data_IF_592192359842
#
_entry.id   IF_592192359842
#
_cell.length_a   1.000
_cell.length_b   1.000
_cell.length_c   1.000
_cell.angle_alpha   90.00
_cell.angle_beta   90.00
_cell.angle_gamma   90.00
#
_symmetry.space_group_name_H-M   'P 1'
#
loop_
_entity.id
_entity.type
_entity.pdbx_description
1 polymer ?
#
# COMPACT_ATOMS: atom_id res chain seq x y z
N UNK A 1 -8.52 -16.55 4.43
CA UNK A 1 -7.74 -15.27 3.89
C UNK A 1 -7.87 -15.69 2.02
N UNK A 2 -9.13 -15.36 1.20
CA UNK A 2 -8.73 -15.15 0.22
C UNK A 2 -8.05 -13.92 -0.46
N UNK A 3 -7.42 -13.78 -1.90
CA UNK A 3 -6.99 -13.02 -2.07
C UNK A 3 -7.57 -11.40 -1.52
N UNK A 4 -8.68 -11.12 -2.21
CA UNK A 4 -10.08 -10.02 -2.40
C UNK A 4 -10.10 -9.49 -0.56
N UNK A 5 -10.50 -10.81 0.07
CA UNK A 5 -10.55 -10.03 1.34
C UNK A 5 -9.20 -9.46 2.04
N UNK A 6 -7.77 -10.28 1.68
CA UNK A 6 -6.87 -9.59 2.13
C UNK A 6 -6.10 -8.15 1.80
N UNK A 7 -6.58 -7.84 -0.10
CA UNK A 7 -6.43 -6.44 -0.52
C UNK A 7 -7.25 -5.45 0.13
N UNK A 8 -8.41 -6.04 0.65
CA UNK A 8 -9.49 -5.14 1.54
C UNK A 8 -8.69 -4.57 2.78
N UNK A 9 -8.46 -5.92 3.49
CA UNK A 9 -7.80 -5.59 4.77
C UNK A 9 -6.84 -4.41 4.82
N UNK A 10 -6.15 -4.48 3.70
CA UNK A 10 -5.00 -3.74 3.19
C UNK A 10 -4.86 -2.41 2.65
N UNK A 11 -5.64 -1.84 2.17
CA UNK A 11 -6.34 -0.81 1.72
C UNK A 11 -6.78 -0.20 2.55
N UNK A 12 -7.79 -0.93 3.60
CA UNK A 12 -8.35 0.06 4.85
C UNK A 12 -7.44 0.65 5.57
N UNK A 13 -6.66 -0.35 5.94
CA UNK A 13 -5.16 0.00 7.27
C UNK A 13 -4.57 0.81 6.85
N UNK A 14 -4.17 0.96 5.46
CA UNK A 14 -3.72 2.51 4.19
C UNK A 14 -4.37 3.44 4.95
N UNK A 15 -5.75 3.10 4.57
CA UNK A 15 -6.37 4.88 4.73
C UNK A 15 -6.90 4.92 6.23
N UNK A 16 -6.72 4.09 6.51
CA UNK A 16 -6.69 4.69 8.34
C UNK A 16 -5.45 5.09 8.94
N UNK A 17 -4.45 4.44 8.34
CA UNK A 17 -2.78 4.97 8.90
C UNK A 17 -2.68 6.47 8.17
N UNK A 18 -2.64 6.65 7.13
CA UNK A 18 -2.85 8.23 6.27
C UNK A 18 -3.78 9.09 7.04
N UNK A 19 -5.22 8.61 7.39
CA UNK A 19 -6.03 9.90 7.87
C UNK A 19 -5.48 9.90 9.21
N UNK A 20 -4.74 8.83 9.92
CA UNK A 20 -4.19 9.29 11.55
C UNK A 20 -3.29 10.81 11.49
N UNK A 21 -2.35 10.50 9.99
CA UNK A 21 -0.96 11.38 10.34
C UNK A 21 -1.45 12.75 10.02
N UNK A 22 -2.73 13.05 9.16
CA UNK A 22 -3.18 14.24 8.61
C UNK A 22 -4.59 14.94 8.97
N UNK A 23 -5.59 13.66 9.90
CA UNK A 23 -6.24 14.35 10.71
C UNK A 23 -7.77 13.99 9.78
N UNK A 24 -8.75 13.54 10.41
CA UNK A 24 -9.91 12.40 9.47
C UNK A 24 -10.41 13.70 8.57
N UNK A 25 -10.01 14.71 8.88
CA UNK A 25 -10.93 15.60 7.32
C UNK A 25 -10.11 15.64 6.15
N UNK A 26 -8.82 14.90 6.12
CA UNK A 26 -8.01 14.64 4.52
C UNK A 26 -8.25 13.30 4.25
N UNK A 27 -9.41 13.15 3.90
CA UNK A 27 -10.03 11.39 3.71
C UNK A 27 -9.29 11.00 2.60
N UNK A 28 -8.22 10.13 2.92
CA UNK A 28 -7.77 8.96 1.66
C UNK A 28 -8.70 7.69 2.15
N UNK A 29 -9.72 7.20 0.72
CA UNK A 29 -10.79 6.66 1.16
C UNK A 29 -9.95 5.04 0.82
N UNK A 30 -10.42 4.22 1.08
CA UNK A 30 -9.75 2.75 0.90
C UNK A 30 -9.83 2.33 -0.72
N UNK A 31 -10.39 2.66 -1.12
CA UNK A 31 -11.10 2.96 -2.45
C UNK A 31 -9.75 3.55 -3.64
N UNK A 32 -9.20 4.66 -3.37
CA UNK A 32 -8.29 5.42 -3.82
C UNK A 32 -6.54 4.70 -3.47
N UNK A 33 -6.41 3.83 -2.52
CA UNK A 33 -5.46 3.07 -2.33
C UNK A 33 -5.47 2.09 -3.58
N UNK A 34 -4.40 1.72 -4.44
CA UNK A 34 -3.83 0.84 -5.39
C UNK A 34 -2.66 -0.27 -4.59
N UNK A 35 -3.09 -1.29 -5.35
CA UNK A 35 -2.07 -2.59 -5.35
C UNK A 35 -1.23 -1.97 -6.39
N UNK A 36 0.03 -2.01 -6.06
CA UNK A 36 1.74 -2.04 -6.95
C UNK A 36 1.84 -3.18 -7.29
N UNK A 37 1.48 -4.28 -6.16
CA UNK A 37 2.00 -6.09 -6.36
C UNK A 37 1.52 -6.63 -5.41
N UNK A 38 1.19 -8.07 -5.87
CA UNK A 38 0.77 -8.94 -4.69
C UNK A 38 1.19 -9.95 -5.01
N UNK A 39 1.56 -11.30 -4.55
CA UNK A 39 1.72 -13.19 -4.42
C UNK A 39 1.28 -13.05 -2.87
N UNK A 40 0.61 -14.74 -3.39
CA UNK A 40 0.01 -15.75 -2.58
C UNK A 40 1.06 -16.92 -2.80
N UNK A 41 1.22 -17.31 -1.44
CA UNK A 41 1.80 -18.56 -0.96
C UNK A 41 1.04 -19.44 -0.44
N UNK A 42 0.41 -20.58 -0.37
CA UNK A 42 -0.64 -21.00 0.24
C UNK A 42 -1.26 -20.84 0.93
N UNK A 43 -1.02 -20.58 2.59
CA UNK A 43 -1.94 -19.00 3.51
C UNK A 43 -1.40 -18.41 3.31
N UNK A 44 -0.28 -18.07 3.08
CA UNK A 44 0.52 -16.68 3.24
C UNK A 44 0.56 -15.70 2.48
N UNK A 45 0.18 -14.14 2.27
CA UNK A 45 -0.42 -13.21 1.27
C UNK A 45 1.23 -12.24 1.35
N UNK A 46 1.57 -11.57 0.61
CA UNK A 46 2.15 -10.19 0.54
C UNK A 46 1.94 -9.33 -0.63
N UNK A 47 1.42 -8.46 -0.21
CA UNK A 47 1.01 -7.08 -1.09
C UNK A 47 1.75 -5.59 -0.81
N UNK A 48 2.28 -5.06 -1.93
CA UNK A 48 2.89 -3.73 -1.68
C UNK A 48 1.43 -2.63 -2.23
N UNK A 49 0.97 -2.13 -1.91
CA UNK A 49 0.26 -0.91 -1.65
C UNK A 49 1.06 0.70 -1.73
N UNK A 50 0.02 1.60 -2.87
CA UNK A 50 0.18 3.05 -2.66
C UNK A 50 -0.82 4.53 -2.82
N UNK A 51 -0.96 5.11 -2.04
CA UNK A 51 -2.05 5.54 -1.89
C UNK A 51 -1.80 7.13 -2.89
N UNK A 52 -2.86 7.72 -3.78
CA UNK A 52 -2.14 9.53 -4.24
C UNK A 52 -2.30 10.50 -3.09
N UNK A 53 -1.26 11.39 -3.72
CA UNK A 53 -1.54 12.58 -3.07
C UNK A 53 -0.10 12.43 -1.98
N UNK A 54 -0.35 13.73 -0.98
CA UNK A 54 0.97 13.39 0.08
C UNK A 54 0.17 13.70 1.11
N UNK A 55 0.96 13.40 2.27
CA UNK A 55 -0.15 12.97 3.70
C UNK A 55 1.10 13.78 4.59
N UNK A 56 1.05 14.86 5.60
CA UNK A 56 2.15 15.56 6.00
C UNK A 56 3.35 15.57 4.91
N UNK A 57 2.94 16.25 4.06
CA UNK A 57 4.12 16.49 2.87
C UNK A 57 4.60 15.25 2.22
N UNK A 58 4.64 14.35 2.40
CA UNK A 58 5.09 13.07 2.05
C UNK A 58 4.55 12.20 1.30
N UNK A 59 4.99 11.49 0.17
CA UNK A 59 4.08 10.61 -0.31
C UNK A 59 4.57 8.62 0.01
N UNK A 60 3.45 7.74 -0.01
CA UNK A 60 3.92 6.54 1.21
C UNK A 60 3.85 5.53 0.27
N UNK A 61 4.35 4.56 0.68
CA UNK A 61 4.50 2.97 0.03
C UNK A 61 4.40 2.43 1.21
N UNK A 62 3.42 1.14 0.94
CA UNK A 62 3.32 0.14 1.90
C UNK A 62 3.06 -1.19 2.10
N UNK A 63 3.85 -1.70 2.67
CA UNK A 63 4.14 -3.39 2.32
C UNK A 63 3.18 -4.29 3.62
N UNK A 64 2.43 -5.22 2.80
CA UNK A 64 1.80 -6.06 4.27
C UNK A 64 2.11 -7.13 3.75
N UNK A 65 2.46 -8.27 4.73
CA UNK A 65 3.18 -9.37 4.77
C UNK A 65 1.49 -9.90 5.53
N UNK A 66 1.02 -11.11 5.33
CA UNK A 66 0.18 -11.98 5.69
C UNK A 66 0.25 -12.85 6.46
N UNK A 67 0.57 -13.33 8.13
CA UNK A 67 1.24 -15.24 8.13
C UNK A 67 -0.29 -15.87 8.31
N UNK A 68 -0.76 -16.79 7.32
CA UNK A 68 -1.86 -17.49 7.52
C UNK A 68 -1.94 -18.77 8.62
N UNK A 69 -0.74 -19.27 9.14
CA UNK A 69 -0.69 -20.10 10.33
C UNK A 69 -0.95 -19.48 11.85
N UNK A 70 -0.36 -17.99 11.52
CA UNK A 70 -0.82 -17.11 13.01
C UNK A 70 -1.32 -16.09 12.86
N UNK A 71 -2.20 -16.09 11.47
CA UNK A 71 -3.08 -15.42 11.59
C UNK A 71 -3.07 -13.79 11.82
N UNK A 72 -1.68 -13.56 11.36
CA UNK A 72 -1.21 -11.71 12.16
C UNK A 72 -0.63 -11.55 10.71
N UNK A 73 -0.81 -10.00 10.57
CA UNK A 73 -0.69 -9.30 9.56
C UNK A 73 0.16 -8.42 10.10
N UNK A 74 1.36 -7.69 9.42
CA UNK A 74 2.26 -6.99 9.81
C UNK A 74 2.15 -6.10 8.10
N UNK A 75 3.08 -4.87 8.68
CA UNK A 75 2.84 -3.51 8.07
C UNK A 75 4.26 -2.62 7.79
N UNK A 76 4.93 -2.47 7.01
CA UNK A 76 5.92 -1.72 6.94
C UNK A 76 5.84 -0.46 5.98
N UNK A 77 6.20 0.63 6.27
CA UNK A 77 5.42 2.23 5.76
C UNK A 77 7.21 2.42 5.11
N UNK A 78 6.67 2.91 4.41
CA UNK A 78 7.98 3.79 3.09
C UNK A 78 7.65 4.75 3.11
N UNK A 79 8.21 5.77 2.83
CA UNK A 79 7.92 7.59 2.80
C UNK A 79 9.17 7.28 0.87
N UNK A 80 8.29 8.03 0.10
CA UNK A 80 9.05 8.43 -1.20
C UNK A 80 9.94 9.41 -0.96
N UNK A 81 11.39 8.82 -1.69
CA UNK A 81 12.20 10.31 -0.93
C UNK A 81 12.17 11.43 -2.57
N UNK A 82 12.57 10.70 -3.75
CA UNK A 82 12.40 11.04 -5.13
C UNK A 82 11.60 10.00 -6.05
N UNK A 83 11.69 11.36 -7.40
CA UNK A 83 10.78 10.56 -8.72
C UNK A 83 12.14 11.04 -9.64
N UNK A 84 12.42 10.08 -10.21
CA UNK A 84 13.51 10.36 -11.34
C UNK A 84 13.07 10.04 -12.52
N UNK A 85 13.00 10.73 -13.73
CA UNK A 85 12.43 10.60 -15.29
C UNK A 85 13.58 10.00 -16.15
N UNK A 86 13.38 9.09 -16.49
CA UNK A 86 14.32 8.19 -17.40
C UNK A 86 13.62 8.38 -18.95
N UNK A 87 14.37 8.81 -19.95
CA UNK A 87 13.87 8.60 -21.35
C UNK A 87 14.50 7.98 -21.70
N UNK A 88 13.52 6.62 -22.38
CA UNK A 88 13.93 5.81 -23.18
C UNK A 88 14.32 6.28 -24.73
N UNK A 89 15.15 6.15 -25.36
CA UNK A 89 15.30 5.72 -26.66
C UNK A 89 14.30 4.99 -27.74
N UNK A 90 13.54 5.23 -28.65
CA UNK A 90 13.72 4.10 -29.57
C UNK A 90 14.23 3.29 -29.80
N UNK A 91 14.56 2.39 -29.71
CA UNK A 91 15.38 1.14 -30.52
C UNK A 91 14.97 0.85 -31.59
N UNK A 92 15.12 1.34 -32.84
CA UNK A 92 14.42 1.21 -33.91
C UNK A 92 15.16 -0.29 -34.36
#
# INVERSE_FOLDING_TARGET
MTNQEFINKCKWRVSDYLNKLVGKETACKPENVFVVWQAKALQNHKAMLAAPGRYNDRAYYFEFTYNGNLNETYMDVYTKDKNVLFKEALIK
#
